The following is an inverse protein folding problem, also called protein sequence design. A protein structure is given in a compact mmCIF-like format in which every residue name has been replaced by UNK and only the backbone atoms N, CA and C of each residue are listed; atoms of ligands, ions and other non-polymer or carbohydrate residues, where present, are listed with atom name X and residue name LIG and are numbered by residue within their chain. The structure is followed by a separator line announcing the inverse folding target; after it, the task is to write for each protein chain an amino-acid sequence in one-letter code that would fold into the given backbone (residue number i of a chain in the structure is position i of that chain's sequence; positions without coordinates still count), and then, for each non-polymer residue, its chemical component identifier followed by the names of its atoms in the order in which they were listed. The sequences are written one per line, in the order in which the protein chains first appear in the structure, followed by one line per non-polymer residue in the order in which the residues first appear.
data_IF_090191001483
#
_entry.id   IF_090191001483
#
_cell.length_a   1.000
_cell.length_b   1.000
_cell.length_c   1.000
_cell.angle_alpha   90.00
_cell.angle_beta   90.00
_cell.angle_gamma   90.00
#
_symmetry.space_group_name_H-M   'P 1'
#
loop_
_entity.id
_entity.type
_entity.pdbx_description
1 polymer ?
#
# COMPACT_ATOMS: atom_id res chain seq x y z
N UNK A 1 4.74 17.97 80.73
CA UNK A 1 3.83 17.46 80.26
C UNK A 1 3.56 18.34 78.46
N UNK A 2 3.56 17.08 77.59
CA UNK A 2 2.68 17.55 76.11
C UNK A 2 3.73 17.10 75.22
N UNK A 3 3.70 15.53 74.98
CA UNK A 3 3.60 14.65 73.72
C UNK A 3 3.82 15.34 72.32
N UNK A 4 4.32 15.70 71.73
CA UNK A 4 3.95 16.05 70.02
C UNK A 4 4.20 14.36 69.12
N UNK A 5 2.95 14.12 69.25
CA UNK A 5 2.98 13.34 67.96
C UNK A 5 2.78 13.61 66.90
N UNK A 6 4.29 13.09 65.90
CA UNK A 6 4.28 13.50 64.67
C UNK A 6 3.22 12.60 63.53
N UNK A 7 1.98 12.74 63.25
CA UNK A 7 1.54 11.99 62.26
C UNK A 7 1.85 12.08 61.08
N UNK A 8 2.78 10.59 60.52
CA UNK A 8 3.01 10.95 58.91
C UNK A 8 1.93 10.37 58.01
N UNK A 9 1.51 10.69 57.35
CA UNK A 9 0.47 10.74 56.61
C UNK A 9 1.30 10.29 55.38
N UNK A 10 1.19 8.60 55.18
CA UNK A 10 1.51 8.55 53.58
C UNK A 10 0.64 8.34 52.58
N UNK A 11 0.83 9.45 51.67
CA UNK A 11 -0.06 9.51 50.45
C UNK A 11 0.06 8.33 49.69
N UNK A 12 -0.23 7.06 49.19
CA UNK A 12 0.07 6.34 48.59
C UNK A 12 -0.85 6.77 47.17
N UNK A 13 -0.13 7.48 46.04
CA UNK A 13 -0.64 7.48 44.62
C UNK A 13 -0.19 5.98 44.03
N UNK A 14 -1.66 5.84 43.78
CA UNK A 14 -1.34 4.52 43.15
C UNK A 14 -1.79 5.02 41.52
N UNK A 15 -0.51 5.08 40.74
CA UNK A 15 -1.03 5.62 39.36
C UNK A 15 -1.46 4.47 38.73
N UNK A 16 -3.11 4.16 38.96
CA UNK A 16 -3.22 3.25 37.73
C UNK A 16 -2.68 3.45 35.91
N UNK A 17 -1.71 2.69 35.71
CA UNK A 17 -1.68 2.09 34.23
C UNK A 17 -2.69 1.25 33.84
N UNK A 18 -3.65 2.32 33.18
CA UNK A 18 -4.60 1.96 32.50
C UNK A 18 -4.04 0.84 31.24
N UNK A 19 -3.92 0.22 30.80
CA UNK A 19 -3.42 -0.73 29.60
C UNK A 19 -4.25 -0.53 28.87
N UNK A 20 -3.97 0.59 28.13
CA UNK A 20 -4.50 0.85 26.80
C UNK A 20 -4.12 -0.64 25.83
N UNK A 21 -5.14 -1.88 25.60
CA UNK A 21 -5.35 -2.94 24.74
C UNK A 21 -5.75 -2.43 23.63
N UNK A 22 -4.75 -1.53 22.21
CA UNK A 22 -5.05 -1.76 21.17
C UNK A 22 -5.56 -2.82 20.65
N UNK A 23 -6.26 -3.03 20.30
CA UNK A 23 -7.12 -3.84 19.60
C UNK A 23 -6.06 -4.15 18.08
N UNK A 24 -5.85 -5.66 17.93
CA UNK A 24 -4.71 -5.86 16.97
C UNK A 24 -5.07 -5.70 15.65
N UNK A 25 -4.42 -5.14 14.99
CA UNK A 25 -4.59 -4.63 13.73
C UNK A 25 -5.30 -6.13 12.89
N UNK A 26 -6.45 -5.97 12.45
CA UNK A 26 -7.02 -7.51 11.22
C UNK A 26 -6.36 -6.82 10.14
N UNK A 27 -5.50 -8.07 9.04
CA UNK A 27 -5.79 -7.91 8.10
C UNK A 27 -5.91 -7.54 6.84
N UNK A 28 -5.77 -6.27 6.10
CA UNK A 28 -6.90 -5.73 5.37
C UNK A 28 -6.18 -6.04 3.97
N UNK A 29 -7.02 -6.42 3.15
CA UNK A 29 -6.63 -6.76 1.79
C UNK A 29 -7.10 -6.17 1.08
N UNK A 30 -5.95 -5.92 0.20
CA UNK A 30 -6.34 -4.92 -1.76
C UNK A 30 -6.45 -5.67 -2.94
N UNK A 31 -5.27 -6.98 -2.85
CA UNK A 31 -5.76 -8.31 -3.52
C UNK A 31 -4.98 -9.60 -2.98
N UNK A 32 -5.72 -10.30 -3.33
CA UNK A 32 -5.35 -11.82 -2.88
C UNK A 32 -5.47 -13.04 -4.20
N UNK A 33 -6.91 -13.00 -4.70
CA UNK A 33 -7.58 -13.60 -5.81
C UNK A 33 -8.29 -12.61 -6.49
N UNK A 34 -8.32 -12.59 -7.65
CA UNK A 34 -9.20 -11.89 -8.72
C UNK A 34 -11.01 -12.09 -8.08
N UNK A 35 -11.23 -13.56 -7.73
CA UNK A 35 -12.18 -13.61 -7.36
C UNK A 35 -12.75 -13.57 -5.81
N UNK A 36 -11.75 -12.84 -5.30
CA UNK A 36 -11.66 -13.13 -3.79
C UNK A 36 -12.84 -11.55 -3.61
N UNK A 37 -13.67 -12.46 -2.51
CA UNK A 37 -14.51 -11.28 -2.34
C UNK A 37 -14.30 -9.80 -1.12
N UNK A 38 -13.06 -10.07 -0.12
CA UNK A 38 -12.36 -9.30 0.44
C UNK A 38 -11.31 -8.53 0.15
N UNK A 39 -10.92 -8.50 -1.47
CA UNK A 39 -10.06 -6.91 -2.11
C UNK A 39 -11.17 -6.07 -2.06
N UNK A 40 -9.85 -4.76 -1.40
CA UNK A 40 -10.25 -3.84 -1.18
C UNK A 40 -9.67 -2.77 -2.14
N UNK A 41 -10.11 -1.98 -2.27
CA UNK A 41 -9.58 -1.11 -3.62
C UNK A 41 -9.70 -1.08 -4.97
N UNK A 42 -9.71 -0.18 -6.21
CA UNK A 42 -9.92 -0.52 -6.97
C UNK A 42 -9.24 -0.12 -8.55
N UNK A 43 -8.36 -0.87 -9.18
CA UNK A 43 -7.21 -0.22 -9.91
C UNK A 43 -7.98 0.57 -10.99
N UNK A 44 -7.89 1.86 -10.94
CA UNK A 44 -8.63 2.85 -11.80
C UNK A 44 -7.92 4.44 -11.72
N UNK A 45 -6.92 4.28 -11.11
CA UNK A 45 -5.81 5.40 -11.10
C UNK A 45 -5.15 5.14 -12.23
N UNK A 46 -4.98 5.22 -13.12
CA UNK A 46 -4.24 5.42 -14.38
C UNK A 46 -3.72 6.17 -14.47
N UNK A 47 -2.22 6.51 -14.54
CA UNK A 47 -1.50 7.35 -15.08
C UNK A 47 -0.37 7.58 -16.21
N UNK A 48 0.28 8.84 -16.43
CA UNK A 48 0.90 8.80 -17.46
C UNK A 48 0.93 8.06 -18.75
N UNK A 49 2.03 7.46 -19.14
CA UNK A 49 1.62 6.71 -20.45
C UNK A 49 1.03 5.39 -20.33
N UNK A 50 -0.73 6.26 -20.28
CA UNK A 50 -1.22 4.84 -19.64
C UNK A 50 -2.07 3.94 -20.87
N UNK A 51 -1.59 4.54 -22.63
CA UNK A 51 -1.80 3.82 -23.34
C UNK A 51 -0.83 3.08 -24.17
N UNK A 52 0.16 2.66 -23.12
CA UNK A 52 1.14 1.74 -23.21
C UNK A 52 1.10 0.66 -22.44
N UNK A 53 0.37 1.03 -21.52
CA UNK A 53 -0.19 -0.40 -20.55
C UNK A 53 -1.55 -1.34 -20.90
N UNK A 54 -1.31 -2.69 -20.53
CA UNK A 54 -2.77 -3.70 -20.26
C UNK A 54 -2.19 -3.96 -18.96
N UNK A 55 -3.61 -4.26 -18.11
CA UNK A 55 -3.81 -4.60 -17.07
C UNK A 55 -4.80 -5.94 -16.70
N UNK A 56 -4.28 -7.07 -16.98
CA UNK A 56 -4.94 -8.18 -16.57
C UNK A 56 -5.15 -8.61 -14.98
N UNK A 57 -6.11 -8.61 -14.63
CA UNK A 57 -6.27 -8.46 -13.14
C UNK A 57 -6.62 -10.34 -12.27
N UNK A 58 -7.02 -10.92 -13.93
CA UNK A 58 -6.84 -12.90 -13.25
C UNK A 58 -5.96 -13.54 -13.78
N UNK A 59 -4.92 -13.26 -13.93
CA UNK A 59 -3.42 -14.06 -14.85
C UNK A 59 -3.69 -15.19 -13.98
N UNK A 60 -3.61 -16.29 -14.95
CA UNK A 60 -3.96 -17.52 -14.06
C UNK A 60 -1.97 -18.28 -14.24
N UNK A 61 -1.30 -17.68 -14.87
CA UNK A 61 0.02 -18.67 -15.25
C UNK A 61 1.08 -18.16 -14.33
N UNK A 62 1.37 -19.03 -13.02
CA UNK A 62 2.09 -19.17 -11.98
C UNK A 62 1.76 -18.24 -11.11
N UNK A 63 0.87 -17.83 -9.99
CA UNK A 63 0.53 -17.21 -9.35
C UNK A 63 1.04 -17.23 -7.91
N UNK A 64 1.91 -16.15 -7.18
CA UNK A 64 2.48 -16.48 -6.28
C UNK A 64 1.31 -17.43 -4.89
N UNK A 65 0.12 -17.14 -4.57
CA UNK A 65 -0.41 -17.74 -3.95
C UNK A 65 -2.07 -17.59 -4.70
N UNK A 66 -2.99 -19.05 -4.14
CA UNK A 66 -4.00 -18.81 -5.05
C UNK A 66 -4.57 -19.65 -6.81
N UNK A 67 -4.92 -18.90 -7.15
CA UNK A 67 -5.72 -19.09 -8.62
C UNK A 67 -5.30 -18.38 -9.78
N UNK A 68 -5.12 -16.75 -9.10
CA UNK A 68 -4.79 -15.63 -9.90
C UNK A 68 -3.69 -14.53 -9.50
N UNK A 69 -3.06 -14.08 -10.04
CA UNK A 69 -2.26 -13.11 -9.69
C UNK A 69 -2.41 -11.96 -10.68
N UNK A 70 -2.22 -10.53 -10.55
CA UNK A 70 -2.29 -9.62 -11.43
C UNK A 70 -1.01 -9.41 -12.00
N UNK A 71 -1.19 -9.33 -13.60
CA UNK A 71 -0.52 -9.00 -14.53
C UNK A 71 -0.35 -7.57 -15.34
N UNK A 72 0.67 -6.42 -15.44
CA UNK A 72 0.81 -5.60 -16.14
C UNK A 72 1.83 -6.11 -17.27
N UNK A 73 1.41 -5.18 -18.40
CA UNK A 73 2.43 -5.14 -19.46
C UNK A 73 3.01 -3.48 -19.74
N UNK A 74 3.86 -3.01 -20.21
CA UNK A 74 4.04 -1.47 -20.45
C UNK A 74 5.09 -1.55 -21.71
N UNK A 75 4.63 -0.79 -22.52
CA UNK A 75 5.84 -0.76 -23.80
C UNK A 75 6.61 0.12 -24.17
N UNK A 76 6.78 0.83 -23.36
CA UNK A 76 7.15 2.08 -23.23
C UNK A 76 7.34 2.94 -24.37
N UNK A 77 6.42 2.76 -25.70
CA UNK A 77 5.75 3.69 -26.61
C UNK A 77 5.98 5.35 -26.27
N UNK A 78 5.32 5.56 -24.95
CA UNK A 78 5.08 6.79 -24.63
C UNK A 78 4.26 7.46 -25.41
N UNK A 79 2.72 7.26 -25.66
CA UNK A 79 1.76 7.66 -26.19
C UNK A 79 1.37 8.72 -25.46
N UNK A 80 1.20 9.14 -24.24
CA UNK A 80 1.02 10.35 -23.89
C UNK A 80 2.04 11.10 -23.69
N UNK A 81 3.25 10.91 -24.22
CA UNK A 81 4.86 12.22 -24.11
C UNK A 81 5.22 11.97 -22.56
N UNK A 82 4.57 11.18 -21.33
CA UNK A 82 5.01 11.20 -19.89
C UNK A 82 6.39 10.91 -19.93
N UNK A 83 6.88 9.56 -20.54
CA UNK A 83 8.34 8.90 -19.69
C UNK A 83 8.10 7.60 -18.86
N UNK A 84 6.61 7.98 -18.23
CA UNK A 84 6.40 7.28 -17.31
C UNK A 84 5.22 6.40 -17.39
N UNK A 85 4.68 5.08 -16.53
CA UNK A 85 3.54 5.00 -16.21
C UNK A 85 3.65 4.43 -14.61
N UNK A 86 2.03 4.68 -14.23
CA UNK A 86 1.29 4.14 -13.28
C UNK A 86 -0.11 3.90 -12.74
N UNK A 87 -0.30 2.90 -11.78
CA UNK A 87 -1.50 2.60 -11.26
C UNK A 87 -2.19 2.66 -10.19
N UNK A 88 -2.78 3.62 -9.82
CA UNK A 88 -3.07 3.61 -8.37
C UNK A 88 -4.53 2.63 -8.06
N UNK A 89 -4.48 1.89 -7.06
CA UNK A 89 -5.63 1.53 -6.21
C UNK A 89 -6.13 2.43 -5.63
N UNK A 90 -7.51 2.60 -5.85
CA UNK A 90 -8.91 3.71 -5.09
C UNK A 90 -9.50 3.66 -5.04
N UNK A 91 -10.26 4.18 -3.55
CA UNK A 91 -11.45 3.86 -3.02
C UNK A 91 -12.02 5.24 -2.94
N UNK A 92 -13.15 5.51 -3.54
CA UNK A 92 -14.17 4.34 -4.43
C UNK A 92 -13.33 4.66 -6.22
N UNK A 93 -13.66 3.71 -6.51
CA UNK A 93 -12.93 3.84 -8.39
C UNK A 93 -12.77 5.08 -8.87
N UNK A 94 -11.40 5.45 -9.14
CA UNK A 94 -11.19 6.97 -10.09
C UNK A 94 -11.65 7.99 -9.13
N UNK A 95 -11.14 7.75 -7.65
CA UNK A 95 -11.11 8.64 -6.56
C UNK A 95 -9.49 9.70 -6.64
N UNK A 96 -9.28 10.69 -7.40
CA UNK A 96 -8.77 11.78 -7.28
C UNK A 96 -8.60 12.63 -5.80
N UNK A 97 -9.07 12.30 -4.79
CA UNK A 97 -9.26 13.40 -3.74
C UNK A 97 -10.73 14.12 -3.47
N UNK A 98 -11.80 13.58 -4.99
CA UNK A 98 -12.69 14.77 -4.79
C UNK A 98 -14.34 13.98 -4.68
N UNK A 99 -13.71 12.75 -3.61
CA UNK A 99 -14.71 12.25 -3.68
C UNK A 99 -14.93 11.81 -1.47
N UNK A 100 -15.35 11.58 -1.12
CA UNK A 100 -15.71 10.72 0.04
C UNK A 100 -15.52 9.14 -0.30
N UNK A 101 -14.94 8.49 0.70
CA UNK A 101 -13.88 6.95 0.61
C UNK A 101 -13.22 6.64 1.37
N UNK A 102 -11.91 6.35 1.04
CA UNK A 102 -11.47 5.97 1.44
C UNK A 102 -11.26 4.43 3.09
N UNK A 103 -10.32 4.35 3.75
CA UNK A 103 -10.39 3.40 5.03
C UNK A 103 -9.52 4.03 5.87
N UNK A 104 -10.15 3.46 6.62
CA UNK A 104 -9.55 3.69 8.33
C UNK A 104 -8.67 2.54 8.44
N UNK A 105 -7.20 2.66 8.36
CA UNK A 105 -6.07 1.39 8.26
C UNK A 105 -5.11 1.44 9.25
N UNK A 106 -5.88 2.90 10.56
CA UNK A 106 -5.16 2.97 11.90
C UNK A 106 -4.89 1.54 12.47
N UNK A 107 -3.34 1.37 13.11
CA UNK A 107 -3.01 0.34 13.41
C UNK A 107 -2.18 -0.65 12.76
N UNK A 108 -2.53 -0.44 11.41
CA UNK A 108 -1.42 -1.48 10.39
C UNK A 108 0.15 -0.63 10.80
N UNK A 109 0.70 -1.71 10.55
CA UNK A 109 2.88 -1.61 10.90
C UNK A 109 2.92 -1.85 9.45
N UNK A 110 2.47 -2.75 8.30
CA UNK A 110 2.85 -3.13 7.27
C UNK A 110 2.08 -3.07 6.21
N UNK A 111 2.37 -2.55 4.99
CA UNK A 111 1.65 -3.18 3.52
C UNK A 111 2.66 -3.94 3.09
N UNK A 112 2.70 -5.50 3.02
CA UNK A 112 3.18 -6.24 2.08
C UNK A 112 2.55 -6.55 1.09
N UNK A 113 3.54 -7.30 -0.15
CA UNK A 113 3.17 -7.26 -1.32
C UNK A 113 4.61 -8.39 -1.93
N UNK A 114 3.99 -9.11 -2.79
CA UNK A 114 4.62 -10.25 -3.95
C UNK A 114 4.84 -9.53 -5.66
N UNK A 115 6.18 -9.42 -5.78
CA UNK A 115 6.09 -8.76 -7.11
C UNK A 115 7.18 -9.92 -7.48
N UNK A 116 7.07 -9.86 -9.04
CA UNK A 116 7.84 -9.87 -9.71
C UNK A 116 7.97 -9.89 -11.09
N UNK A 117 9.36 -9.48 -12.04
CA UNK A 117 9.46 -9.28 -13.34
C UNK A 117 9.29 -10.60 -14.48
N UNK A 118 9.00 -9.73 -15.77
CA UNK A 118 8.44 -11.21 -16.92
C UNK A 118 10.37 -11.40 -17.20
N UNK A 119 11.12 -10.64 -17.41
CA UNK A 119 12.65 -11.25 -17.83
C UNK A 119 13.74 -10.63 -16.53
N UNK A 120 13.22 -10.64 -15.05
CA UNK A 120 14.30 -10.01 -14.43
C UNK A 120 14.82 -8.91 -14.70
N UNK A 121 15.04 -7.98 -13.72
CA UNK A 121 15.83 -6.57 -14.30
C UNK A 121 15.13 -5.56 -14.47
N UNK A 122 14.01 -5.75 -14.55
CA UNK A 122 13.13 -4.42 -14.64
C UNK A 122 12.94 -3.60 -13.08
N UNK A 123 12.93 -2.18 -13.59
CA UNK A 123 13.22 -1.42 -12.39
C UNK A 123 11.80 -0.96 -12.09
N UNK A 124 11.13 -0.70 -10.94
CA UNK A 124 9.86 -0.07 -10.33
C UNK A 124 10.86 1.12 -9.70
N UNK A 125 10.64 2.37 -10.34
CA UNK A 125 10.32 3.33 -9.77
C UNK A 125 10.38 3.70 -8.25
N UNK A 126 8.87 3.31 -8.29
CA UNK A 126 8.03 3.26 -6.37
C UNK A 126 7.43 2.56 -6.57
N UNK A 127 7.24 1.51 -5.31
CA UNK A 127 5.65 1.12 -4.64
C UNK A 127 5.11 2.12 -3.68
N UNK A 128 3.96 2.54 -3.51
CA UNK A 128 3.45 3.83 -2.60
C UNK A 128 2.18 3.33 -2.36
N UNK A 129 1.63 3.57 -0.78
CA UNK A 129 0.39 3.83 -0.26
C UNK A 129 0.10 5.49 0.07
N UNK A 130 -1.23 5.69 -0.08
CA UNK A 130 -1.49 7.19 0.56
C UNK A 130 -1.34 8.35 -0.87
N UNK A 131 -1.09 9.81 -0.19
CA UNK A 131 -0.74 10.50 -0.98
C UNK A 131 -2.12 11.09 -2.05
N UNK A 132 -3.00 10.58 -2.39
CA UNK A 132 -4.08 11.32 -3.29
C UNK A 132 -4.39 12.20 -2.50
N UNK A 133 -4.19 13.95 -2.85
CA UNK A 133 -4.79 15.23 -2.58
C UNK A 133 -6.00 15.86 -2.95
N UNK A 134 -6.69 16.32 -2.06
CA UNK A 134 -7.87 17.27 -2.46
C UNK A 134 -8.73 17.58 -1.41
N UNK A 135 -10.17 17.94 -2.02
CA UNK A 135 -10.97 17.61 -0.28
C UNK A 135 -10.87 16.90 0.70
N UNK A 136 -10.76 15.39 0.07
CA UNK A 136 -10.64 14.15 0.70
C UNK A 136 -9.25 13.70 0.23
N UNK A 137 -8.42 14.48 1.22
CA UNK A 137 -6.89 14.15 0.88
C UNK A 137 -6.75 12.71 1.25
N UNK A 138 -5.63 11.84 1.59
CA UNK A 138 -5.22 10.89 2.53
C UNK A 138 -4.21 11.52 3.31
N UNK A 139 -4.37 10.85 4.28
CA UNK A 139 -3.72 11.56 5.71
C UNK A 139 -2.47 11.23 5.97
N UNK A 140 -1.75 10.15 5.23
CA UNK A 140 -0.45 10.34 5.07
C UNK A 140 0.12 9.62 3.98
N UNK A 141 1.49 9.62 3.45
CA UNK A 141 1.88 8.48 2.42
C UNK A 141 3.30 8.46 2.84
N UNK A 142 3.54 7.19 1.86
CA UNK A 142 4.71 6.09 1.88
C UNK A 142 5.11 5.66 0.77
N UNK A 143 6.41 5.51 0.58
CA UNK A 143 7.07 4.75 -1.12
C UNK A 143 8.58 3.95 -0.44
N UNK A 144 8.42 2.87 -1.41
CA UNK A 144 9.54 2.45 -1.28
C UNK A 144 9.86 2.74 -2.68
N UNK A 145 11.58 2.25 -3.20
CA UNK A 145 12.38 1.90 -4.22
C UNK A 145 13.33 2.97 -4.23
N UNK A 146 14.06 2.65 -5.70
CA UNK A 146 13.96 2.15 -6.56
C UNK A 146 13.51 0.28 -6.45
N UNK A 147 13.25 -0.37 -7.36
CA UNK A 147 12.93 -1.78 -6.74
C UNK A 147 13.65 -2.49 -8.46
N UNK A 148 14.70 -3.41 -8.26
CA UNK A 148 14.49 -4.41 -9.33
C UNK A 148 14.35 -5.57 -9.26
N UNK A 149 13.40 -6.02 -10.09
CA UNK A 149 12.91 -6.91 -9.93
C UNK A 149 13.53 -8.24 -10.79
N UNK A 150 12.99 -9.59 -10.27
CA UNK A 150 13.52 -10.83 -10.58
C UNK A 150 12.54 -11.85 -11.05
N UNK A 151 12.57 -12.77 -12.15
CA UNK A 151 11.53 -13.65 -12.48
C UNK A 151 11.24 -13.96 -11.12
N UNK A 152 11.56 -14.69 -9.94
CA UNK A 152 11.32 -15.27 -9.14
C UNK A 152 10.66 -14.56 -7.98
N UNK A 153 9.06 -14.98 -7.36
CA UNK A 153 8.28 -14.27 -6.38
C UNK A 153 9.20 -13.48 -5.43
N UNK A 154 9.18 -12.20 -5.11
CA UNK A 154 9.41 -11.76 -3.63
C UNK A 154 8.83 -11.41 -3.24
N UNK A 155 8.76 -11.14 -1.52
CA UNK A 155 8.23 -10.79 -0.46
C UNK A 155 8.31 -9.43 -0.90
N UNK A 156 7.94 -8.18 -0.64
CA UNK A 156 8.51 -6.44 -0.22
C UNK A 156 7.80 -6.20 0.89
N UNK A 157 8.03 -5.06 2.21
CA UNK A 157 7.45 -4.46 2.85
C UNK A 157 7.19 -2.94 3.01
N UNK A 158 6.77 -2.47 3.11
CA UNK A 158 6.33 -0.86 3.51
C UNK A 158 6.18 -1.03 4.90
N UNK A 159 7.35 -0.56 5.23
CA UNK A 159 7.13 -0.10 7.17
C UNK A 159 6.29 1.16 7.08
N UNK A 160 4.97 1.21 8.26
CA UNK A 160 4.06 2.27 8.32
C UNK A 160 4.01 2.94 9.63
N UNK A 161 5.28 2.00 10.39
CA UNK A 161 4.84 3.16 11.89
C UNK A 161 5.07 4.41 11.60
N UNK A 162 4.20 4.64 12.62
CA UNK A 162 4.32 5.98 13.16
C UNK A 162 3.57 7.01 12.23
N UNK A 163 2.72 6.19 10.97
CA UNK A 163 1.95 6.99 9.70
C UNK A 163 0.55 7.65 10.49
N UNK A 164 -0.20 7.97 10.01
CA UNK A 164 -1.61 8.38 10.05
C UNK A 164 -1.96 7.71 9.01
N UNK A 165 -2.68 6.65 9.16
CA UNK A 165 -3.39 5.86 8.58
C UNK A 165 -5.30 6.19 9.01
N UNK A 166 -5.68 7.12 9.39
CA UNK A 166 -6.74 7.31 9.45
C UNK A 166 -7.81 7.41 8.78
N UNK A 167 -7.56 8.13 7.32
CA UNK A 167 -8.12 7.86 6.08
C UNK A 167 -6.78 7.76 4.91
N UNK A 168 -7.21 6.66 3.99
CA UNK A 168 -6.35 6.04 2.91
C UNK A 168 -7.53 5.61 2.11
N UNK A 169 -7.52 6.45 0.38
CA UNK A 169 -7.86 6.53 -0.38
C UNK A 169 -7.35 6.08 -1.45
N UNK A 170 -6.15 6.09 -1.49
CA UNK A 170 -4.82 5.41 -2.27
C UNK A 170 -4.21 4.65 -1.41
N UNK A 171 -4.90 3.04 -2.21
CA UNK A 171 -4.44 1.92 -1.16
C UNK A 171 -3.20 1.16 -1.38
N UNK A 172 -3.34 1.83 -2.71
CA UNK A 172 -1.52 0.83 -3.13
C UNK A 172 -1.41 1.77 -4.59
N UNK A 173 0.26 1.74 -5.53
CA UNK A 173 0.61 2.18 -6.51
C UNK A 173 1.77 1.90 -6.18
N UNK A 174 1.88 1.48 -8.03
CA UNK A 174 3.40 1.50 -8.78
C UNK A 174 3.61 2.59 -9.72
N UNK A 175 4.40 2.81 -9.69
CA UNK A 175 5.29 3.92 -11.03
C UNK A 175 6.62 3.21 -11.79
N UNK A 176 6.81 3.19 -13.37
CA UNK A 176 7.90 3.04 -13.39
C UNK A 176 7.98 4.34 -14.57
N UNK A 177 9.75 4.25 -14.87
CA UNK A 177 10.35 4.98 -16.13
C UNK A 177 10.38 4.12 -17.40
N UNK A 178 10.14 4.94 -18.41
CA UNK A 178 10.76 4.15 -19.75
C UNK A 178 12.14 4.21 -20.20
N UNK A 179 12.72 4.96 -19.12
CA UNK A 179 14.12 5.44 -19.17
C UNK A 179 15.03 4.40 -18.97
N UNK A 180 14.22 3.84 -17.47
CA UNK A 180 15.09 2.70 -17.12
C UNK A 180 14.23 1.58 -17.38
N UNK A 181 13.26 1.38 -18.49
CA UNK A 181 12.61 0.05 -19.07
C UNK A 181 12.00 0.54 -20.73
N UNK A 182 13.44 1.10 -21.12
CA UNK A 182 13.11 1.56 -22.18
C UNK A 182 12.65 0.49 -23.49
N UNK A 183 12.62 -1.06 -23.17
CA UNK A 183 12.05 -2.09 -23.91
C UNK A 183 10.77 -1.80 -23.69
N UNK A 184 10.20 -1.30 -22.52
CA UNK A 184 8.98 -1.97 -21.80
C UNK A 184 9.25 -2.89 -20.80
N UNK A 185 8.12 -3.66 -20.15
CA UNK A 185 8.31 -4.21 -18.93
C UNK A 185 7.24 -5.30 -18.89
N UNK A 186 7.43 -6.29 -18.19
CA UNK A 186 5.93 -7.37 -17.59
C UNK A 186 6.11 -7.29 -16.15
N UNK A 187 5.56 -6.99 -15.18
CA UNK A 187 5.38 -7.00 -13.70
C UNK A 187 3.88 -7.87 -13.66
N UNK A 188 4.48 -8.81 -12.19
CA UNK A 188 3.36 -9.27 -11.97
C UNK A 188 3.30 -9.04 -10.50
N UNK A 189 1.91 -8.64 -10.15
CA UNK A 189 1.17 -8.73 -8.46
C UNK A 189 0.58 -9.52 -8.00
N UNK A 190 0.92 -9.97 -6.29
CA UNK A 190 0.32 -11.09 -5.54
C UNK A 190 0.08 -10.33 -4.30
N UNK A 191 -1.14 -11.02 -3.53
CA UNK A 191 -0.65 -10.85 -2.26
C UNK A 191 -0.76 -9.21 -1.84
N UNK A 192 -1.44 -8.61 -1.63
CA UNK A 192 -1.26 -7.19 -1.21
C UNK A 192 -2.19 -6.96 -0.15
N UNK A 193 -1.13 -6.89 0.72
CA UNK A 193 -2.18 -6.21 2.31
C UNK A 193 -0.99 -5.39 3.46
N UNK A 194 -1.86 -4.89 4.56
CA UNK A 194 -2.10 -4.51 5.09
C UNK A 194 -1.87 -5.75 7.04
N UNK A 195 -0.82 -4.79 7.47
CA UNK A 195 -0.96 -6.12 8.35
C UNK A 195 -0.02 -5.09 10.03
#
# INVERSE_FOLDING_TARGET
MKKFLVVVVALTVLAGFANVVYAEFKRFNVFTDAAARDNHYVPSGWMGDYGDMKFERAWKENPHSGTTCMKVTYTAEQKQGAGWAGIYWQNPANNWGTKPGGFDLTGAKKCIFWARGGKGGEIIAEFKLGGITGEYSDSDQVSIGPITLTTEWKQYEIDLNGKDLSYISGGFCWAASSMDNPEGFTLYLDDIYYE
#
